data_IF_399412228208
#
_entry.id   IF_399412228208
#
_cell.length_a   1.000
_cell.length_b   1.000
_cell.length_c   1.000
_cell.angle_alpha   90.00
_cell.angle_beta   90.00
_cell.angle_gamma   90.00
#
_symmetry.space_group_name_H-M   'P 1'
#
loop_
_entity.id
_entity.type
_entity.pdbx_description
1 polymer ?
#
# COMPACT_ATOMS: atom_id res chain seq x y z
N UNK A 1 -47.74 72.57 9.44
CA UNK A 1 -48.54 72.24 10.47
C UNK A 1 -49.88 71.71 9.77
N UNK A 2 -50.57 70.40 10.00
CA UNK A 2 -50.60 70.06 11.16
C UNK A 2 -50.62 68.50 11.19
N UNK A 3 -50.29 68.24 12.26
CA UNK A 3 -50.72 67.25 13.46
C UNK A 3 -52.02 66.03 12.88
N UNK A 4 -51.42 64.95 13.30
CA UNK A 4 -51.93 64.06 14.30
C UNK A 4 -51.67 62.31 14.39
N UNK A 5 -51.12 62.03 15.84
CA UNK A 5 -51.25 61.77 16.31
C UNK A 5 -51.92 59.80 15.63
N UNK A 6 -51.40 58.72 16.01
CA UNK A 6 -51.96 57.58 16.45
C UNK A 6 -51.28 56.22 16.74
N UNK A 7 -51.21 56.66 18.55
CA UNK A 7 -50.44 55.13 18.97
C UNK A 7 -51.42 53.89 19.17
N UNK A 8 -50.64 53.23 18.72
CA UNK A 8 -51.45 51.37 18.79
C UNK A 8 -50.23 50.66 19.16
N UNK A 9 -50.37 50.27 20.24
CA UNK A 9 -49.66 49.08 21.09
C UNK A 9 -49.79 47.85 20.60
N UNK A 10 -48.66 47.74 19.74
CA UNK A 10 -48.99 46.01 19.17
C UNK A 10 -47.48 45.11 20.34
N UNK A 11 -48.35 44.65 21.03
CA UNK A 11 -47.55 43.28 21.88
C UNK A 11 -46.50 42.62 20.94
N UNK A 12 -45.08 42.80 21.45
CA UNK A 12 -43.74 41.78 21.41
C UNK A 12 -44.19 40.51 22.08
N UNK A 13 -44.69 39.64 20.06
CA UNK A 13 -44.25 38.53 20.61
C UNK A 13 -43.07 37.69 20.71
N UNK A 14 -42.14 37.05 21.21
CA UNK A 14 -40.83 36.94 21.49
C UNK A 14 -41.11 35.79 20.27
N UNK A 15 -39.97 36.07 19.57
CA UNK A 15 -39.86 34.36 18.59
C UNK A 15 -38.88 33.63 19.54
N UNK A 16 -39.36 32.94 20.33
CA UNK A 16 -38.58 31.48 20.42
C UNK A 16 -37.69 30.67 19.29
N UNK A 17 -36.33 30.60 19.85
CA UNK A 17 -34.87 30.52 18.90
C UNK A 17 -35.18 29.07 19.05
N UNK A 18 -35.49 28.41 18.03
CA UNK A 18 -35.08 26.69 18.23
C UNK A 18 -34.20 26.55 18.90
N UNK A 19 -33.80 25.80 19.54
CA UNK A 19 -32.31 24.82 20.54
C UNK A 19 -31.75 24.75 19.19
N UNK A 20 -30.37 24.80 18.96
CA UNK A 20 -29.48 24.64 18.59
C UNK A 20 -29.00 23.01 18.77
N UNK A 21 -29.35 21.85 17.70
CA UNK A 21 -29.05 20.82 17.50
C UNK A 21 -28.14 20.51 17.18
N UNK A 22 -26.87 20.46 18.78
CA UNK A 22 -25.42 19.66 18.00
C UNK A 22 -25.68 18.38 17.25
N UNK A 23 -25.81 18.87 15.58
CA UNK A 23 -25.36 17.95 14.94
C UNK A 23 -24.17 17.58 15.17
N UNK A 24 -23.62 16.61 15.93
CA UNK A 24 -22.50 16.16 15.93
C UNK A 24 -22.03 15.84 14.43
N UNK A 25 -21.65 16.31 13.87
CA UNK A 25 -20.53 15.98 12.28
C UNK A 25 -19.99 14.94 13.09
N UNK A 26 -19.85 13.82 12.64
CA UNK A 26 -18.66 12.87 12.44
C UNK A 26 -18.06 12.93 11.48
N UNK A 27 -17.36 13.91 11.38
CA UNK A 27 -16.25 13.76 9.92
C UNK A 27 -15.77 12.93 9.92
N UNK A 28 -16.37 11.89 9.08
CA UNK A 28 -15.29 10.30 8.76
C UNK A 28 -13.94 10.62 8.86
N UNK A 29 -12.87 10.31 10.02
CA UNK A 29 -11.80 9.78 9.64
C UNK A 29 -11.03 8.99 8.41
N UNK A 30 -11.84 8.70 7.54
CA UNK A 30 -12.29 7.87 6.34
C UNK A 30 -11.16 8.24 5.25
N UNK A 31 -10.73 9.61 5.11
CA UNK A 31 -9.80 9.98 4.19
C UNK A 31 -8.54 9.85 4.70
N UNK A 32 -7.74 9.62 5.21
CA UNK A 32 -6.32 9.38 5.87
C UNK A 32 -6.14 8.12 6.00
N UNK A 33 -7.23 6.70 6.01
CA UNK A 33 -6.79 5.47 6.23
C UNK A 33 -6.84 4.70 4.86
N UNK A 34 -7.34 5.51 3.97
CA UNK A 34 -7.63 5.37 2.51
C UNK A 34 -5.76 4.97 1.93
N UNK A 35 -5.18 6.15 1.88
CA UNK A 35 -4.29 6.70 1.60
C UNK A 35 -2.52 5.78 1.91
N UNK A 36 -2.64 5.36 2.85
CA UNK A 36 -1.51 4.55 3.39
C UNK A 36 -1.22 3.06 3.21
N UNK A 37 -2.28 2.65 2.60
CA UNK A 37 -2.63 0.93 2.19
C UNK A 37 -1.63 0.48 1.02
N UNK A 38 -1.06 1.45 0.20
CA UNK A 38 -0.67 1.21 -1.39
C UNK A 38 0.92 0.99 -1.29
N UNK A 39 1.54 0.67 -0.24
CA UNK A 39 2.75 0.27 -0.57
C UNK A 39 3.56 -0.97 -0.61
N UNK A 40 3.92 -1.93 -0.91
CA UNK A 40 4.33 -2.93 -0.43
C UNK A 40 4.20 -4.38 -1.44
N UNK A 41 4.35 -3.74 -2.98
CA UNK A 41 4.91 -4.57 -3.52
C UNK A 41 6.77 -4.98 -3.58
N UNK A 42 7.36 -5.35 -2.93
CA UNK A 42 8.62 -5.53 -2.70
C UNK A 42 8.91 -7.19 -3.31
N UNK A 43 9.02 -6.39 -4.67
CA UNK A 43 10.04 -7.79 -5.37
C UNK A 43 10.88 -8.35 -4.74
N UNK A 44 11.16 -9.72 -4.26
CA UNK A 44 12.25 -9.98 -4.44
C UNK A 44 12.61 -10.76 -5.62
N UNK A 45 13.70 -10.96 -6.91
CA UNK A 45 13.91 -11.66 -7.82
C UNK A 45 14.87 -12.85 -7.29
N UNK A 46 13.85 -13.79 -7.39
CA UNK A 46 14.34 -15.28 -7.87
C UNK A 46 13.86 -15.78 -9.35
N UNK A 47 14.81 -16.17 -9.99
CA UNK A 47 14.76 -16.60 -11.03
C UNK A 47 13.07 -18.04 -10.24
N UNK A 48 12.35 -17.85 -10.95
CA UNK A 48 11.45 -19.14 -10.59
C UNK A 48 12.42 -19.91 -10.87
N UNK A 49 12.77 -21.03 -10.31
CA UNK A 49 13.02 -22.30 -10.46
C UNK A 49 11.33 -23.02 -10.47
N UNK A 50 11.34 -23.39 -11.70
CA UNK A 50 9.79 -24.08 -11.92
C UNK A 50 9.54 -25.01 -11.27
N UNK A 51 9.84 -25.21 -10.16
CA UNK A 51 9.41 -26.29 -9.53
C UNK A 51 7.62 -26.38 -9.44
N UNK A 52 6.98 -27.20 -10.24
CA UNK A 52 5.62 -27.18 -11.09
C UNK A 52 4.85 -28.52 -9.84
N UNK A 53 5.49 -28.29 -8.10
CA UNK A 53 4.99 -29.11 -7.90
C UNK A 53 3.95 -28.86 -6.15
N UNK A 54 4.13 -27.20 -5.93
CA UNK A 54 3.28 -27.46 -4.96
C UNK A 54 2.18 -26.23 -4.58
N UNK A 55 1.66 -26.30 -5.81
CA UNK A 55 0.28 -24.95 -6.38
C UNK A 55 -0.84 -25.89 -5.59
N UNK A 56 -1.38 -25.94 -4.24
CA UNK A 56 -2.80 -25.85 -3.69
C UNK A 56 -2.80 -26.80 -2.43
N UNK A 57 -0.99 -26.93 -2.11
CA UNK A 57 -1.24 -27.38 -0.62
C UNK A 57 -1.34 -26.34 0.20
N UNK A 58 -2.35 -26.66 1.55
CA UNK A 58 -2.32 -25.79 2.94
C UNK A 58 -0.37 -25.18 3.17
N UNK A 59 -0.11 -24.13 3.32
CA UNK A 59 1.31 -23.93 4.15
C UNK A 59 0.51 -23.49 5.02
N UNK A 60 1.46 -23.56 6.53
CA UNK A 60 1.54 -23.19 7.68
C UNK A 60 2.29 -22.18 7.64
N UNK A 61 1.23 -20.85 7.85
CA UNK A 61 1.99 -19.59 8.06
C UNK A 61 2.15 -19.17 9.55
N UNK A 62 3.33 -19.17 9.99
CA UNK A 62 3.86 -18.96 11.32
C UNK A 62 4.24 -17.55 11.55
N UNK A 63 4.14 -16.94 12.83
CA UNK A 63 5.12 -16.02 13.10
C UNK A 63 6.48 -16.31 13.60
N UNK A 64 7.33 -15.72 12.56
CA UNK A 64 8.75 -16.48 13.42
C UNK A 64 9.32 -15.11 14.25
N UNK A 65 9.36 -14.07 13.88
CA UNK A 65 10.00 -12.46 14.65
C UNK A 65 8.80 -11.62 14.45
N UNK A 66 8.61 -11.05 15.22
CA UNK A 66 8.70 -9.28 15.52
C UNK A 66 9.59 -8.12 15.58
N UNK A 67 9.70 -7.53 14.90
CA UNK A 67 10.88 -6.57 15.08
C UNK A 67 9.91 -5.21 15.39
N UNK A 68 10.29 -4.97 16.53
CA UNK A 68 10.32 -3.03 16.64
C UNK A 68 11.07 -2.15 16.12
N UNK A 69 10.33 -1.13 15.81
CA UNK A 69 11.27 -0.16 15.15
C UNK A 69 10.84 0.69 15.52
N UNK A 70 9.42 1.42 15.70
CA UNK A 70 9.11 3.09 16.43
C UNK A 70 9.64 4.19 15.63
N UNK A 71 9.04 4.55 15.21
CA UNK A 71 7.77 5.05 14.92
C UNK A 71 6.52 4.37 13.96
N UNK A 72 5.89 5.03 13.42
CA UNK A 72 4.67 4.47 12.19
C UNK A 72 5.48 3.54 11.06
N UNK A 73 5.25 2.66 10.68
CA UNK A 73 5.62 2.05 9.38
C UNK A 73 5.85 2.24 8.35
N UNK A 74 5.43 3.31 7.23
CA UNK A 74 5.16 3.65 6.27
C UNK A 74 5.47 3.00 4.87
N UNK A 75 6.45 2.09 4.77
CA UNK A 75 6.72 1.57 3.36
C UNK A 75 7.55 0.33 4.33
N UNK A 76 7.79 -0.89 3.41
CA UNK A 76 8.26 -2.08 3.37
C UNK A 76 8.82 -2.78 2.15
N UNK A 77 9.83 -3.21 2.04
CA UNK A 77 10.38 -3.58 0.89
C UNK A 77 11.69 -4.16 0.82
N UNK A 78 12.30 -5.63 0.12
CA UNK A 78 13.30 -6.27 -0.07
C UNK A 78 14.14 -6.11 -1.42
N UNK A 79 15.06 -6.27 -1.13
CA UNK A 79 16.14 -6.13 -1.80
C UNK A 79 17.70 -5.82 -1.18
N UNK A 80 18.78 -6.16 -2.24
CA UNK A 80 20.08 -5.66 -1.08
C UNK A 80 20.54 -6.62 0.02
N UNK A 81 19.88 -7.87 -0.10
CA UNK A 81 19.95 -8.74 0.94
C UNK A 81 19.30 -8.60 2.42
N UNK A 82 18.92 -7.20 2.29
CA UNK A 82 18.13 -6.99 3.24
C UNK A 82 16.67 -6.81 3.51
N UNK A 83 15.57 -7.01 4.57
CA UNK A 83 14.68 -5.80 4.44
C UNK A 83 14.62 -4.48 5.28
N UNK A 84 13.85 -3.82 3.96
CA UNK A 84 13.96 -2.37 4.39
C UNK A 84 12.52 -1.85 4.81
N UNK A 85 12.19 -0.93 5.84
CA UNK A 85 11.22 -0.42 6.10
C UNK A 85 11.75 1.10 6.06
N UNK A 86 10.48 2.14 5.75
CA UNK A 86 10.17 3.51 6.17
C UNK A 86 9.27 3.59 6.92
N UNK A 87 10.11 4.38 7.97
CA UNK A 87 8.90 5.31 8.94
C UNK A 87 9.07 7.33 9.37
N UNK A 88 8.07 7.65 9.85
CA UNK A 88 8.02 9.01 9.69
C UNK A 88 7.86 9.25 11.35
N UNK A 89 9.07 10.58 11.72
CA UNK A 89 9.15 10.39 13.28
C UNK A 89 8.80 11.24 14.31
N UNK A 90 7.21 11.48 13.24
CA UNK A 90 6.55 13.07 13.95
C UNK A 90 4.87 12.63 14.03
N UNK A 91 4.40 11.32 13.56
CA UNK A 91 3.29 11.42 12.25
C UNK A 91 2.52 11.90 11.73
N UNK A 92 1.35 11.53 10.46
CA UNK A 92 0.99 12.51 9.79
C UNK A 92 0.56 13.51 9.80
N UNK A 93 0.83 14.47 11.27
CA UNK A 93 0.60 16.16 11.39
C UNK A 93 1.51 16.63 11.48
N UNK A 94 2.97 15.89 11.66
CA UNK A 94 4.54 16.66 11.32
C UNK A 94 5.01 16.50 10.14
N UNK A 95 5.30 17.37 8.71
CA UNK A 95 5.60 18.02 7.64
C UNK A 95 6.76 17.79 7.54
N UNK A 96 7.64 18.55 8.92
CA UNK A 96 9.00 18.62 8.84
C UNK A 96 9.58 17.16 9.45
N UNK A 97 9.31 16.25 10.30
CA UNK A 97 9.88 15.27 10.81
C UNK A 97 10.92 14.49 10.28
N UNK A 98 11.73 14.40 10.37
CA UNK A 98 12.93 13.36 9.94
C UNK A 98 11.90 12.07 9.65
N UNK A 99 12.22 11.48 8.17
CA UNK A 99 11.89 9.92 7.72
C UNK A 99 13.16 9.16 8.34
N UNK A 100 12.66 8.28 8.39
CA UNK A 100 14.12 7.14 8.99
C UNK A 100 13.54 6.12 8.50
N UNK A 101 15.04 5.54 7.61
CA UNK A 101 15.58 3.59 6.86
C UNK A 101 15.99 3.29 7.69
N UNK A 102 15.17 1.60 7.60
CA UNK A 102 15.71 0.59 8.74
C UNK A 102 15.95 -0.62 7.83
N UNK A 103 17.26 -0.55 7.98
CA UNK A 103 18.00 -1.77 7.54
C UNK A 103 17.50 -3.19 8.62
N UNK A 104 16.73 -4.12 8.08
CA UNK A 104 16.56 -5.66 8.51
C UNK A 104 17.10 -6.65 8.32
N UNK A 105 18.46 -7.05 8.65
CA UNK A 105 19.03 -8.59 8.17
C UNK A 105 18.40 -9.71 8.74
N UNK A 106 17.60 -10.18 7.50
CA UNK A 106 16.30 -11.57 7.44
C UNK A 106 16.82 -12.93 8.14
N UNK A 107 18.39 -12.95 8.27
CA UNK A 107 18.99 -14.31 8.95
C UNK A 107 18.90 -13.70 10.35
N UNK A 108 19.03 -13.04 11.44
CA UNK A 108 19.07 -12.97 12.26
C UNK A 108 17.92 -12.19 12.81
N UNK A 109 17.14 -11.77 12.01
CA UNK A 109 15.57 -10.73 12.52
C UNK A 109 16.25 -9.32 13.02
N UNK A 110 16.97 -8.83 13.25
CA UNK A 110 17.35 -7.60 13.95
C UNK A 110 17.80 -6.35 12.88
N UNK A 111 17.04 -5.16 13.25
CA UNK A 111 17.15 -3.62 12.73
C UNK A 111 18.62 -3.44 13.10
N UNK A 112 19.46 -2.53 12.17
CA UNK A 112 20.40 -1.66 12.44
C UNK A 112 20.03 -0.68 12.80
N UNK A 113 20.64 0.63 13.25
CA UNK A 113 20.47 1.43 13.81
C UNK A 113 19.44 2.25 12.30
N UNK A 114 18.62 3.30 12.47
CA UNK A 114 18.33 3.81 11.72
C UNK A 114 18.96 4.79 11.03
N UNK A 115 18.86 4.97 9.71
CA UNK A 115 19.09 6.12 8.83
C UNK A 115 18.60 7.04 8.36
N UNK A 116 18.72 8.09 8.94
CA UNK A 116 17.97 9.49 8.71
C UNK A 116 17.77 9.81 7.24
N UNK A 117 16.82 10.28 6.86
CA UNK A 117 16.70 10.45 5.55
C UNK A 117 15.71 12.26 5.59
N UNK A 118 15.93 13.27 5.19
CA UNK A 118 15.40 14.60 5.30
C UNK A 118 14.53 14.38 4.63
N UNK A 119 13.40 15.32 4.86
CA UNK A 119 12.05 15.12 4.08
C UNK A 119 11.12 14.06 4.26
N UNK A 120 11.20 13.16 5.37
CA UNK A 120 10.54 11.84 5.81
C UNK A 120 10.37 10.71 4.70
N UNK A 121 9.69 9.88 5.11
CA UNK A 121 9.75 8.34 4.43
C UNK A 121 8.39 7.76 4.80
N UNK A 122 7.79 8.25 3.52
CA UNK A 122 6.30 8.03 3.25
C UNK A 122 6.38 6.81 2.15
N UNK A 123 7.48 6.74 1.11
CA UNK A 123 7.17 5.25 0.73
C UNK A 123 8.67 4.71 0.68
N UNK A 124 9.00 3.36 -0.02
CA UNK A 124 10.08 3.01 0.01
C UNK A 124 10.18 1.61 -1.02
N UNK A 125 11.05 1.95 -2.07
CA UNK A 125 11.16 0.56 -3.08
C UNK A 125 12.87 0.89 -3.32
N UNK A 126 12.76 -0.84 -4.05
CA UNK A 126 14.36 -1.13 -4.67
C UNK A 126 14.51 -1.25 -5.74
N UNK A 127 15.24 -0.12 -6.65
CA UNK A 127 15.49 0.01 -7.67
C UNK A 127 16.62 0.26 -8.10
N UNK A 128 17.85 -0.43 -9.61
CA UNK A 128 18.89 0.10 -10.12
C UNK A 128 19.99 -0.31 -8.24
N UNK A 129 19.55 -1.07 -8.09
CA UNK A 129 21.10 -1.64 -6.93
C UNK A 129 20.64 -0.29 -5.73
N UNK A 130 19.50 0.12 -5.57
CA UNK A 130 19.69 1.29 -4.07
C UNK A 130 18.62 0.99 -3.45
N UNK A 131 18.12 1.96 -2.59
CA UNK A 131 17.20 2.00 -2.12
C UNK A 131 16.44 3.18 -2.34
N UNK A 132 15.04 3.75 -2.36
CA UNK A 132 14.50 4.80 -2.71
C UNK A 132 13.45 5.11 -1.70
N UNK A 133 13.52 6.25 -1.05
CA UNK A 133 12.13 6.44 -0.59
C UNK A 133 11.97 7.83 -0.91
N UNK A 134 10.35 8.39 -0.49
CA UNK A 134 9.97 9.50 -1.33
C UNK A 134 9.14 9.73 -0.18
N UNK A 135 8.71 11.29 -0.16
CA UNK A 135 7.79 12.48 0.75
C UNK A 135 7.28 13.31 -0.07
N UNK A 136 6.93 14.33 0.55
CA UNK A 136 6.41 15.72 0.13
C UNK A 136 7.06 16.39 -0.15
N UNK A 137 8.62 16.21 0.20
CA UNK A 137 9.71 17.19 -0.31
C UNK A 137 10.46 16.72 -1.66
N UNK A 138 10.03 14.90 -1.63
CA UNK A 138 11.29 14.98 -2.65
C UNK A 138 11.76 12.91 -2.68
N UNK A 139 12.09 13.22 -3.37
CA UNK A 139 12.83 11.55 -3.27
C UNK A 139 14.04 11.45 -2.47
N UNK A 140 14.44 10.14 -2.38
CA UNK A 140 16.14 10.29 -2.08
C UNK A 140 16.63 9.10 -2.19
N UNK A 141 17.81 8.73 -2.64
CA UNK A 141 18.49 7.97 -3.24
C UNK A 141 19.38 7.56 -2.52
N UNK A 142 19.42 5.96 -1.26
CA UNK A 142 20.48 5.63 -0.56
C UNK A 142 20.99 4.59 -1.21
N UNK A 143 22.12 4.30 -1.02
CA UNK A 143 23.04 3.59 -0.78
C UNK A 143 23.03 2.25 0.23
N UNK A 144 22.45 0.86 -0.58
CA UNK A 144 21.94 0.01 0.72
C UNK A 144 23.00 -0.63 1.36
N UNK A 145 24.45 -0.61 0.95
CA UNK A 145 26.14 -0.56 1.99
C UNK A 145 26.25 0.69 2.69
N UNK A 146 26.05 1.31 2.47
CA UNK A 146 26.86 2.46 3.10
C UNK A 146 25.72 3.21 4.14
N UNK A 147 24.19 3.09 3.35
CA UNK A 147 23.42 4.02 4.17
C UNK A 147 23.36 5.06 4.03
N UNK A 148 24.00 5.98 2.86
CA UNK A 148 24.09 7.35 2.90
C UNK A 148 23.22 7.38 1.89
N UNK A 149 22.54 8.51 1.83
CA UNK A 149 21.89 9.35 0.77
C UNK A 149 23.17 9.97 -0.51
N UNK A 150 23.07 9.54 -1.42
CA UNK A 150 23.67 9.17 -2.67
C UNK A 150 23.28 10.34 -4.18
N UNK A 151 21.41 10.69 -3.70
CA UNK A 151 21.03 11.55 -4.76
C UNK A 151 19.65 11.58 -4.01
N UNK A 152 19.29 13.33 -4.48
CA UNK A 152 18.20 13.93 -3.95
C UNK A 152 17.70 14.51 -5.11
N UNK A 153 16.04 13.75 -5.45
CA UNK A 153 15.37 14.36 -6.58
C UNK A 153 13.96 14.82 -6.46
N UNK A 154 14.21 16.43 -5.81
CA UNK A 154 13.01 17.38 -5.28
C UNK A 154 11.81 17.68 -6.05
N UNK A 155 11.92 17.52 -7.46
CA UNK A 155 11.45 17.24 -8.10
C UNK A 155 10.14 16.25 -8.47
N UNK A 156 10.72 14.75 -8.10
CA UNK A 156 10.05 13.46 -7.44
C UNK A 156 9.28 13.88 -6.55
N UNK A 157 8.39 14.22 -5.83
CA UNK A 157 7.25 14.35 -4.70
C UNK A 157 5.81 13.11 -4.93
N UNK A 158 6.12 12.85 -3.72
CA UNK A 158 4.43 12.10 -3.05
C UNK A 158 4.04 10.90 -2.27
N UNK A 159 3.61 9.95 -1.78
CA UNK A 159 3.80 9.56 -0.81
C UNK A 159 4.04 7.76 -1.62
N UNK A 160 3.47 7.62 -3.05
CA UNK A 160 4.18 6.26 -3.41
C UNK A 160 5.27 6.51 -4.60
N UNK A 161 5.92 5.05 -4.11
CA UNK A 161 6.68 4.59 -4.94
C UNK A 161 7.00 2.98 -5.17
N UNK A 162 7.27 2.72 -6.32
CA UNK A 162 7.63 1.30 -7.13
C UNK A 162 8.44 1.12 -7.46
N UNK A 163 9.29 -0.34 -7.65
CA UNK A 163 10.60 0.22 -8.54
C UNK A 163 10.61 -1.47 -8.68
N UNK A 164 11.49 -1.66 -10.28
CA UNK A 164 11.80 -3.46 -10.41
C UNK A 164 13.00 -3.22 -11.33
N UNK A 165 13.67 -3.85 -11.25
CA UNK A 165 14.91 -3.66 -11.87
C UNK A 165 16.01 -2.39 -12.09
N UNK A 166 15.57 -1.59 -13.26
CA UNK A 166 15.47 -0.01 -13.83
C UNK A 166 14.50 0.50 -13.72
N UNK A 167 13.33 0.32 -13.54
CA UNK A 167 12.22 0.75 -13.64
C UNK A 167 11.73 1.26 -12.08
N UNK A 168 11.44 2.76 -11.84
CA UNK A 168 11.37 3.56 -10.98
C UNK A 168 9.77 4.69 -10.89
N UNK A 169 9.22 4.33 -10.36
CA UNK A 169 7.92 5.79 -10.67
C UNK A 169 7.53 6.09 -9.16
N UNK A 170 7.30 7.48 -9.34
CA UNK A 170 6.82 7.80 -7.64
C UNK A 170 5.40 8.50 -8.57
N UNK A 171 4.29 8.26 -7.70
CA UNK A 171 3.46 8.64 -8.24
C UNK A 171 3.02 8.51 -9.83
N UNK A 172 2.26 9.63 -10.85
CA UNK A 172 2.94 9.46 -12.20
C UNK A 172 4.33 10.00 -12.51
N UNK A 173 5.23 9.73 -12.13
CA UNK A 173 6.64 10.32 -12.56
C UNK A 173 7.83 9.70 -12.65
N UNK A 174 7.74 9.01 -13.90
CA UNK A 174 8.91 8.21 -13.85
C UNK A 174 10.46 8.44 -13.58
N UNK A 175 11.00 8.10 -13.07
CA UNK A 175 12.51 8.53 -12.64
C UNK A 175 13.86 7.44 -13.08
N UNK A 176 14.42 7.97 -13.92
CA UNK A 176 15.54 7.68 -14.24
C UNK A 176 16.97 7.35 -13.15
N UNK A 177 16.93 6.10 -13.19
CA UNK A 177 18.16 5.86 -11.59
C UNK A 177 19.28 6.50 -12.26
N UNK A 178 19.88 6.11 -13.61
CA UNK A 178 21.59 6.61 -14.16
C UNK A 178 21.27 7.86 -14.26
N UNK A 179 20.43 9.04 -14.41
CA UNK A 179 20.65 10.12 -14.32
C UNK A 179 20.00 11.03 -12.86
N UNK A 180 19.47 10.32 -12.22
CA UNK A 180 18.25 10.70 -10.85
C UNK A 180 17.68 11.55 -11.16
N UNK A 181 16.95 11.83 -12.32
CA UNK A 181 16.34 12.74 -13.27
C UNK A 181 14.72 12.70 -12.99
N UNK A 182 13.47 13.12 -13.24
CA UNK A 182 12.32 12.70 -13.74
C UNK A 182 12.44 12.55 -15.30
N UNK A 183 12.19 11.49 -15.48
CA UNK A 183 12.55 10.99 -17.28
C UNK A 183 11.17 11.09 -18.24
N UNK A 184 10.40 11.33 -17.13
CA UNK A 184 8.43 10.88 -18.29
C UNK A 184 8.15 11.25 -16.92
N UNK A 185 6.64 12.09 -17.14
CA UNK A 185 4.96 11.89 -16.54
C UNK A 185 3.95 11.01 -17.35
N UNK A 186 3.35 9.89 -16.74
CA UNK A 186 2.82 9.51 -17.44
C UNK A 186 1.04 10.20 -17.41
N UNK A 187 0.36 9.32 -18.45
CA UNK A 187 -0.26 9.76 -18.36
C UNK A 187 -2.14 9.37 -17.83
N UNK A 188 -1.89 8.76 -16.65
CA UNK A 188 -3.31 7.64 -16.07
C UNK A 188 -3.16 8.01 -15.11
N UNK A 189 -4.41 8.02 -14.29
CA UNK A 189 -4.80 8.21 -13.19
C UNK A 189 -4.37 7.31 -12.14
N UNK A 190 -4.28 8.12 -11.24
CA UNK A 190 -3.26 7.69 -9.51
C UNK A 190 -2.29 7.29 -9.51
N UNK A 191 -1.51 5.96 -9.24
CA UNK A 191 -0.46 6.11 -9.12
C UNK A 191 0.38 4.44 -9.85
N UNK A 192 1.10 3.97 -9.93
CA UNK A 192 2.11 2.87 -10.53
C UNK A 192 2.18 1.90 -8.72
N UNK A 193 1.10 0.94 -9.30
CA UNK A 193 1.38 0.16 -7.92
C UNK A 193 2.26 -1.32 -7.88
N UNK A 194 2.45 -1.73 -8.77
CA UNK A 194 2.91 -2.29 -9.59
C UNK A 194 3.70 -2.82 -10.36
N UNK A 195 5.31 -3.10 -10.81
CA UNK A 195 5.88 -3.21 -11.51
C UNK A 195 6.92 -4.64 -11.17
N UNK A 196 6.67 -5.56 -12.68
CA UNK A 196 7.67 -6.72 -12.85
C UNK A 196 7.28 -7.37 -14.26
N UNK A 197 7.80 -8.58 -14.20
CA UNK A 197 7.43 -9.40 -15.42
C UNK A 197 6.33 -9.08 -16.25
N UNK A 198 4.87 -9.08 -15.40
CA UNK A 198 4.02 -9.24 -15.78
C UNK A 198 3.17 -7.83 -16.21
N UNK A 199 4.43 -6.91 -15.82
CA UNK A 199 3.91 -5.61 -16.38
C UNK A 199 3.67 -4.63 -15.70
N UNK A 200 3.84 -3.10 -15.76
CA UNK A 200 3.71 -1.85 -15.03
C UNK A 200 1.98 -1.61 -14.98
N UNK A 201 1.53 -1.51 -13.85
CA UNK A 201 0.33 -1.64 -13.45
C UNK A 201 -0.32 -0.24 -12.85
N UNK A 202 -0.88 0.57 -12.63
CA UNK A 202 -0.92 1.70 -11.94
C UNK A 202 -2.86 1.63 -11.32
N UNK A 203 -3.32 2.15 -10.48
CA UNK A 203 -4.56 2.10 -9.73
C UNK A 203 -4.81 3.22 -9.62
N UNK A 204 -6.46 3.41 -9.84
CA UNK A 204 -7.16 4.68 -9.29
C UNK A 204 -8.77 4.27 -8.91
N UNK A 205 -9.75 4.61 -9.37
CA UNK A 205 -10.87 3.65 -9.22
C UNK A 205 -11.03 2.66 -11.09
N UNK A 206 -9.66 2.91 -11.43
CA UNK A 206 -9.54 1.54 -12.49
C UNK A 206 -7.81 0.95 -11.93
N UNK A 207 -8.09 -0.18 -12.87
CA UNK A 207 -6.54 -0.86 -13.24
C UNK A 207 -6.06 -0.66 -13.99
N UNK A 208 -4.73 0.16 -14.40
CA UNK A 208 -4.79 0.32 -15.81
C UNK A 208 -2.81 0.26 -15.80
N UNK A 209 -3.10 -0.81 -17.20
CA UNK A 209 -1.64 -1.01 -17.69
C UNK A 209 -1.17 0.05 -18.26
N UNK A 210 0.07 -0.19 -18.13
CA UNK A 210 1.13 1.79 -18.78
C UNK A 210 2.22 1.10 -19.43
N UNK A 211 2.83 1.94 -19.73
CA UNK A 211 3.95 1.86 -21.03
C UNK A 211 4.85 1.89 -19.44
N UNK A 212 5.85 0.86 -19.40
CA UNK A 212 7.08 1.64 -18.03
C UNK A 212 7.98 2.31 -18.61
N UNK A 213 8.18 2.94 -19.96
CA UNK A 213 9.20 4.00 -20.00
C UNK A 213 8.35 5.60 -20.22
N UNK A 214 6.95 4.93 -21.13
CA UNK A 214 6.66 6.82 -21.22
C UNK A 214 5.21 7.07 -20.62
N UNK A 215 5.07 5.83 -19.67
CA UNK A 215 3.74 6.01 -19.09
C UNK A 215 2.29 6.24 -19.34
N UNK A 216 1.89 5.75 -20.82
CA UNK A 216 1.23 5.89 -21.62
C UNK A 216 -0.03 4.69 -21.38
N UNK A 217 -0.92 5.09 -20.59
CA UNK A 217 -1.97 3.84 -20.95
C UNK A 217 -2.03 2.81 -21.84
N UNK A 218 -1.79 1.85 -21.50
CA UNK A 218 -1.90 0.88 -22.74
C UNK A 218 -3.35 -0.50 -22.72
N UNK A 219 -3.88 -0.37 -21.49
CA UNK A 219 -5.26 -1.14 -21.22
C UNK A 219 -6.20 -0.39 -19.68
N UNK A 220 -7.17 -0.37 -19.67
CA UNK A 220 -7.76 0.35 -18.40
C UNK A 220 -9.03 -0.99 -18.55
N UNK A 221 -8.78 -1.46 -16.89
CA UNK A 221 -9.74 -2.41 -17.05
C UNK A 221 -10.75 -1.85 -15.54
N UNK A 222 -12.16 -2.13 -15.69
CA UNK A 222 -13.15 -1.44 -14.52
C UNK A 222 -13.73 -2.66 -13.87
N UNK A 223 -13.99 -2.96 -12.94
CA UNK A 223 -14.91 -3.73 -11.99
C UNK A 223 -16.06 -3.18 -11.61
N UNK A 224 -17.33 -3.03 -12.29
CA UNK A 224 -18.04 -2.71 -11.69
C UNK A 224 -18.83 -3.06 -10.12
N UNK A 225 -19.06 -1.67 -9.13
CA UNK A 225 -18.98 -1.83 -7.97
C UNK A 225 -18.20 -2.26 -6.84
N UNK A 226 -16.38 -2.26 -7.42
CA UNK A 226 -15.39 -2.11 -7.20
C UNK A 226 -13.91 -1.72 -7.02
N UNK A 227 -13.36 -1.27 -6.23
CA UNK A 227 -12.10 -0.31 -6.46
C UNK A 227 -10.86 -1.39 -6.05
N UNK A 228 -10.11 -1.39 -7.48
CA UNK A 228 -8.37 -2.24 -6.79
C UNK A 228 -7.99 -1.16 -5.63
N UNK A 229 -7.18 -2.34 -4.41
CA UNK A 229 -6.83 -1.71 -3.80
C UNK A 229 -5.30 -2.44 -3.75
N UNK A 230 -5.40 -3.32 -3.57
CA UNK A 230 -3.78 -4.19 -3.81
C UNK A 230 -3.83 -5.10 -5.00
N UNK A 231 -2.19 -5.08 -5.27
CA UNK A 231 -2.07 -5.91 -6.43
C UNK A 231 -0.89 -6.74 -6.48
N UNK A 232 -0.79 -8.13 -6.66
CA UNK A 232 0.45 -8.56 -6.60
C UNK A 232 1.02 -9.04 -8.08
N UNK A 233 2.06 -9.28 -8.33
CA UNK A 233 2.30 -10.29 -9.82
C UNK A 233 3.54 -11.52 -9.57
N UNK A 234 2.86 -12.36 -10.11
CA UNK A 234 3.17 -13.62 -10.14
C UNK A 234 2.39 -15.02 -10.77
N UNK A 235 3.00 -15.96 -11.16
CA UNK A 235 2.68 -17.07 -11.64
C UNK A 235 2.49 -16.49 -12.97
N UNK A 236 2.89 -15.87 -13.60
CA UNK A 236 2.63 -15.68 -15.44
C UNK A 236 1.43 -14.17 -14.79
N UNK A 237 0.80 -14.16 -13.75
CA UNK A 237 -0.77 -13.47 -13.38
C UNK A 237 -0.65 -12.00 -13.03
N UNK A 238 -1.45 -11.10 -13.04
CA UNK A 238 -1.36 -10.22 -12.35
C UNK A 238 -2.82 -10.47 -11.18
N UNK A 239 -2.21 -10.65 -10.12
CA UNK A 239 -3.79 -10.59 -9.51
C UNK A 239 -4.13 -9.04 -8.50
N UNK A 240 -5.30 -8.58 -8.05
CA UNK A 240 -5.84 -7.72 -7.71
C UNK A 240 -7.05 -8.05 -6.88
N UNK A 241 -6.96 -7.40 -5.29
CA UNK A 241 -7.42 -7.58 -4.61
C UNK A 241 -8.56 -6.47 -4.71
N UNK A 242 -9.77 -6.42 -4.89
CA UNK A 242 -11.03 -4.95 -4.79
C UNK A 242 -11.33 -5.16 -3.81
N UNK A 243 -11.77 -3.72 -3.20
CA UNK A 243 -12.83 -3.15 -2.47
C UNK A 243 -14.19 -3.16 -2.81
N UNK A 244 -15.17 -3.82 -2.03
CA UNK A 244 -16.90 -3.35 -2.67
C UNK A 244 -16.37 -1.95 -2.38
N UNK A 245 -17.85 -1.54 -3.38
CA UNK A 245 -18.11 0.43 -3.08
C UNK A 245 -19.87 0.03 -2.34
N UNK A 246 -20.24 -1.17 -2.48
CA UNK A 246 -21.73 -1.36 -2.44
C UNK A 246 -21.93 -2.11 -1.02
N UNK A 247 -21.12 -3.03 -0.98
CA UNK A 247 -20.90 -4.09 0.05
C UNK A 247 -20.00 -3.87 1.38
N UNK A 248 -19.72 -3.23 2.23
CA UNK A 248 -19.18 -2.93 3.57
C UNK A 248 -18.40 -4.29 3.47
N UNK A 249 -16.98 -3.97 4.14
CA UNK A 249 -15.98 -5.21 3.91
C UNK A 249 -16.13 -6.05 3.26
N UNK A 250 -16.30 -5.97 1.91
CA UNK A 250 -16.22 -7.34 0.80
C UNK A 250 -15.15 -7.02 -0.03
N UNK A 251 -14.65 -7.99 0.39
CA UNK A 251 -12.90 -8.45 -1.10
C UNK A 251 -13.02 -9.07 -1.76
N UNK A 252 -12.73 -9.14 -3.35
CA UNK A 252 -13.30 -9.19 -4.37
C UNK A 252 -11.56 -9.74 -4.81
N UNK A 253 -10.97 -11.06 -5.08
CA UNK A 253 -9.47 -11.34 -5.61
C UNK A 253 -9.87 -11.72 -6.92
N UNK A 254 -9.33 -11.18 -7.82
CA UNK A 254 -9.37 -11.51 -9.68
C UNK A 254 -7.93 -11.90 -9.90
N UNK A 255 -8.31 -12.53 -11.14
CA UNK A 255 -6.91 -12.91 -11.98
C UNK A 255 -7.06 -11.62 -13.15
N UNK A 256 -5.97 -11.54 -13.96
CA UNK A 256 -5.81 -10.91 -15.37
C UNK A 256 -4.56 -11.59 -15.49
N UNK A 257 -4.71 -11.74 -16.73
CA UNK A 257 -3.74 -12.01 -17.91
C UNK A 257 -3.02 -10.81 -18.38
N UNK A 258 -2.17 -10.95 -18.31
CA UNK A 258 -1.05 -9.30 -18.63
C UNK A 258 -1.00 -9.52 -19.94
N UNK A 259 -0.89 -10.37 -21.03
CA UNK A 259 -0.98 -10.58 -22.25
C UNK A 259 -2.09 -10.04 -23.21
N UNK A 260 -3.01 -10.48 -22.22
CA UNK A 260 -4.50 -10.10 -23.04
C UNK A 260 -5.19 -8.97 -22.85
N UNK A 261 -4.97 -8.43 -21.34
CA UNK A 261 -5.72 -7.08 -20.25
C UNK A 261 -6.99 -7.62 -19.71
N UNK A 262 -6.96 -8.75 -19.96
CA UNK A 262 -8.43 -9.38 -19.49
C UNK A 262 -8.72 -10.26 -18.24
N UNK A 263 -9.95 -9.76 -17.30
CA UNK A 263 -10.27 -11.50 -16.44
C UNK A 263 -9.89 -12.00 -17.08
N UNK A 264 -9.07 -13.36 -16.18
CA UNK A 264 -9.05 -15.14 -16.19
C UNK A 264 -9.24 -15.49 -15.02
N UNK A 265 -10.38 -16.30 -15.42
CA UNK A 265 -10.67 -17.42 -14.29
C UNK A 265 -11.68 -16.38 -13.23
N UNK A 266 -12.25 -17.49 -12.38
CA UNK A 266 -12.75 -17.15 -11.39
C UNK A 266 -12.68 -16.25 -9.97
N UNK A 267 -13.39 -15.21 -9.68
CA UNK A 267 -13.22 -14.43 -8.63
C UNK A 267 -13.72 -15.24 -7.00
N UNK A 268 -12.56 -14.94 -6.16
CA UNK A 268 -12.75 -15.44 -4.66
C UNK A 268 -13.13 -13.74 -3.91
N UNK A 269 -14.01 -14.55 -3.34
CA UNK A 269 -14.77 -13.33 -2.48
C UNK A 269 -14.64 -13.49 -1.53
N UNK A 270 -14.46 -12.85 -0.46
CA UNK A 270 -14.25 -12.72 1.41
C UNK A 270 -15.30 -11.28 1.57
N UNK A 271 -15.97 -12.26 2.57
CA UNK A 271 -17.17 -11.17 3.37
C UNK A 271 -16.71 -10.63 4.57
N UNK A 272 -16.78 -9.86 5.13
CA UNK A 272 -15.93 -9.06 6.49
C UNK A 272 -14.81 -9.05 6.91
N UNK A 273 -13.77 -8.31 5.17
CA UNK A 273 -13.10 -7.85 5.49
C UNK A 273 -12.59 -6.57 4.36
N UNK A 274 -11.83 -5.88 4.73
CA UNK A 274 -11.22 -4.91 3.66
C UNK A 274 -9.88 -5.69 2.98
N UNK A 275 -9.54 -5.34 1.78
CA UNK A 275 -7.65 -5.95 1.44
C UNK A 275 -6.85 -4.70 1.89
N UNK A 276 -5.95 -5.30 2.23
CA UNK A 276 -5.26 -4.66 2.96
C UNK A 276 -3.57 -4.32 1.99
N UNK A 277 -3.27 -5.49 1.98
CA UNK A 277 -2.13 -5.86 0.60
C UNK A 277 -2.45 -7.33 0.42
N UNK A 278 -1.53 -7.36 -0.90
CA UNK A 278 -1.72 -8.80 -1.28
C UNK A 278 0.10 -9.28 -1.92
N UNK A 279 -0.06 -10.42 -1.91
CA UNK A 279 1.47 -11.27 -2.10
C UNK A 279 1.17 -12.33 -2.51
N UNK A 280 2.47 -12.62 -3.89
CA UNK A 280 2.25 -14.06 -4.61
C UNK A 280 3.67 -14.36 -3.91
N UNK A 281 3.23 -15.89 -3.59
CA UNK A 281 4.82 -16.50 -2.72
C UNK A 281 4.14 -17.63 -2.73
N UNK A 282 5.32 -18.86 -3.05
CA UNK A 282 5.47 -20.23 -3.16
C UNK A 282 3.74 -21.05 -3.85
N UNK A 283 3.34 -19.94 -4.72
CA UNK A 283 2.44 -20.64 -5.90
C UNK A 283 0.97 -20.21 -5.18
N UNK A 284 0.88 -19.53 -4.20
CA UNK A 284 -0.41 -18.82 -3.43
C UNK A 284 -0.01 -17.40 -3.44
N UNK A 285 -1.32 -16.77 -3.25
CA UNK A 285 -1.32 -15.66 -2.91
C UNK A 285 -2.03 -15.49 -1.76
N UNK A 286 -1.20 -14.82 -0.77
CA UNK A 286 -1.07 -14.36 0.18
C UNK A 286 -1.87 -12.84 0.58
N UNK A 287 -3.40 -13.05 0.84
CA UNK A 287 -4.38 -11.41 1.29
C UNK A 287 -4.19 -10.96 2.72
N UNK A 288 -3.31 -10.18 2.93
CA UNK A 288 -3.94 -9.34 4.27
C UNK A 288 -4.91 -8.12 4.27
N UNK A 289 -5.71 -8.92 5.44
CA UNK A 289 -6.91 -8.15 4.93
C UNK A 289 -7.50 -7.51 6.50
N UNK A 290 -8.38 -6.82 6.75
CA UNK A 290 -8.73 -6.37 8.04
C UNK A 290 -10.41 -5.99 8.39
N UNK A 291 -10.73 -6.02 9.18
CA UNK A 291 -12.05 -5.39 9.63
C UNK A 291 -12.26 -4.11 10.32
N UNK A 292 -12.84 -3.28 10.24
CA UNK A 292 -13.08 -2.30 12.04
C UNK A 292 -13.75 -3.44 12.97
N UNK A 293 -14.03 -3.95 13.32
CA UNK A 293 -14.13 -4.69 14.63
C UNK A 293 -13.18 -5.10 15.43
N UNK A 294 -12.38 -5.91 14.52
CA UNK A 294 -11.10 -6.81 15.28
C UNK A 294 -9.96 -5.90 14.88
N UNK A 295 -9.28 -6.07 16.63
CA UNK A 295 -7.83 -5.50 15.95
C UNK A 295 -6.89 -6.41 15.18
N UNK A 296 -5.59 -5.94 14.32
CA UNK A 296 -5.07 -6.46 13.77
C UNK A 296 -5.59 -7.20 12.45
N UNK A 297 -5.20 -7.52 11.45
CA UNK A 297 -5.98 -7.87 10.27
C UNK A 297 -5.38 -9.80 10.13
N UNK A 298 -6.22 -10.09 9.47
CA UNK A 298 -5.98 -11.69 8.70
C UNK A 298 -4.84 -11.95 7.71
N UNK A 299 -3.85 -12.75 7.39
CA UNK A 299 -3.20 -12.95 6.51
C UNK A 299 -3.54 -14.32 5.81
N UNK A 300 -4.34 -14.36 4.72
CA UNK A 300 -5.33 -15.88 4.24
C UNK A 300 -4.43 -15.75 3.47
N UNK A 301 -3.96 -17.44 2.52
CA UNK A 301 -3.97 -18.44 1.81
C UNK A 301 -5.69 -18.08 0.89
N UNK A 302 -4.49 -17.75 -0.42
CA UNK A 302 -5.48 -18.39 -1.64
C UNK A 302 -4.92 -19.17 -3.01
N UNK A 303 -5.69 -20.16 -3.24
CA UNK A 303 -4.55 -21.28 -4.01
C UNK A 303 -5.29 -20.93 -5.88
N UNK A 304 -4.68 -19.69 -6.09
CA UNK A 304 -4.49 -19.10 -7.31
C UNK A 304 -5.32 -19.97 -8.68
N UNK A 305 -5.26 -21.67 -8.35
CA UNK A 305 -5.52 -22.34 -9.44
C UNK A 305 -7.44 -22.71 -9.04
N UNK A 306 -7.43 -22.54 -7.80
CA UNK A 306 -8.97 -23.10 -7.63
C UNK A 306 -9.64 -22.16 -7.09
N UNK A 307 -9.17 -20.90 -7.15
CA UNK A 307 -10.03 -19.73 -6.13
C UNK A 307 -10.71 -20.00 -5.35
N UNK A 308 -10.02 -20.74 -4.01
CA UNK A 308 -10.38 -20.74 -3.15
C UNK A 308 -9.39 -20.48 -2.16
N UNK A 309 -10.15 -20.20 -0.82
CA UNK A 309 -9.26 -19.93 0.42
C UNK A 309 -8.71 -21.74 1.04
N UNK A 310 -7.54 -21.33 1.81
CA UNK A 310 -6.90 -22.79 1.54
C UNK A 310 -6.13 -22.69 3.26
N UNK A 311 -6.55 -23.49 3.80
CA UNK A 311 -5.92 -23.38 5.13
C UNK A 311 -6.35 -22.66 6.27
N UNK A 312 -5.97 -22.15 7.35
CA UNK A 312 -6.89 -21.32 8.41
C UNK A 312 -5.91 -19.96 8.70
N UNK A 313 -6.60 -18.81 8.23
CA UNK A 313 -5.84 -17.43 8.41
C UNK A 313 -4.94 -17.54 9.64
N UNK A 314 -3.95 -16.73 9.44
CA UNK A 314 -3.31 -16.05 10.54
C UNK A 314 -3.57 -15.20 10.60
N UNK A 315 -3.96 -14.96 12.42
CA UNK A 315 -4.50 -13.41 12.47
C UNK A 315 -3.14 -13.18 13.46
N UNK A 316 -2.71 -12.05 13.05
CA UNK A 316 -1.88 -10.64 13.26
C UNK A 316 -2.42 -10.09 14.55
N UNK A 317 -2.15 -9.36 15.19
CA UNK A 317 -2.44 -8.88 16.67
C UNK A 317 -1.80 -7.23 16.74
N UNK A 318 -1.32 -7.33 16.21
CA UNK A 318 -0.34 -5.86 16.02
C UNK A 318 -1.59 -4.51 16.03
N UNK A 319 -1.03 -3.26 15.44
CA UNK A 319 -1.98 -2.33 14.67
C UNK A 319 -2.46 -3.30 13.60
N UNK A 320 -2.98 -1.67 12.92
CA UNK A 320 -3.58 -2.13 11.07
C UNK A 320 -2.26 -2.48 10.34
N UNK A 321 -2.26 -3.83 10.10
CA UNK A 321 -0.96 -3.94 9.23
C UNK A 321 -1.80 -3.89 7.67
N UNK A 322 -0.59 -2.14 6.97
CA UNK A 322 -1.27 -2.54 6.13
C UNK A 322 -0.05 -2.84 4.43
N UNK A 323 0.80 -3.62 5.11
CA UNK A 323 2.39 -3.41 3.91
C UNK A 323 2.42 -5.23 3.96
N UNK A 324 2.91 -5.69 3.18
CA UNK A 324 3.57 -6.89 2.57
C UNK A 324 4.24 -7.44 1.64
N UNK A 325 4.91 -7.75 1.84
CA UNK A 325 6.08 -7.91 1.30
C UNK A 325 6.46 -9.58 1.10
N UNK A 326 6.86 -10.22 0.17
CA UNK A 326 6.88 -11.88 0.04
C UNK A 326 8.75 -12.21 -0.73
N UNK A 327 9.52 -13.14 -0.11
CA UNK A 327 10.35 -14.00 -0.48
C UNK A 327 10.66 -14.96 -0.42
N UNK A 328 10.72 -16.04 -1.00
CA UNK A 328 11.18 -17.31 -1.02
C UNK A 328 9.64 -17.94 -0.31
N UNK A 329 9.74 -18.24 1.59
CA UNK A 329 9.14 -18.96 1.81
C UNK A 329 9.06 -18.18 3.05
N UNK A 330 9.01 -16.30 3.13
CA UNK A 330 8.96 -15.42 4.07
C UNK A 330 8.00 -14.51 3.44
N UNK A 331 7.26 -14.10 4.19
CA UNK A 331 6.59 -13.22 4.04
C UNK A 331 7.04 -11.53 5.21
N UNK A 332 6.99 -10.40 5.50
CA UNK A 332 7.29 -9.42 5.78
C UNK A 332 5.80 -8.59 5.96
N UNK A 333 5.39 -8.49 6.96
CA UNK A 333 4.18 -7.28 7.63
C UNK A 333 4.61 -6.13 7.81
N UNK A 334 4.41 -5.19 7.58
CA UNK A 334 4.71 -3.70 7.91
C UNK A 334 3.42 -3.74 8.95
N UNK A 335 3.33 -2.90 10.26
CA UNK A 335 2.28 -2.24 10.50
C UNK A 335 2.54 -0.67 10.84
N UNK A 336 1.06 -0.25 10.54
CA UNK A 336 1.61 1.25 10.65
C UNK A 336 0.62 2.00 11.75
N UNK A 337 0.39 1.76 13.20
CA UNK A 337 -0.25 1.79 14.03
C UNK A 337 0.11 1.44 15.25
N UNK A 338 0.46 2.41 16.37
CA UNK A 338 0.80 2.64 17.79
C UNK A 338 1.99 2.37 17.57
N UNK A 339 2.71 0.98 17.21
CA UNK A 339 4.47 0.62 17.68
C UNK A 339 5.54 0.59 16.49
N UNK A 340 4.44 0.96 15.49
CA UNK A 340 5.68 0.69 14.23
C UNK A 340 6.87 -0.61 14.37
N UNK A 341 5.98 -2.03 13.74
CA UNK A 341 6.29 -3.43 13.62
C UNK A 341 6.43 -3.73 12.62
N UNK A 342 7.78 -4.78 12.44
CA UNK A 342 7.63 -5.01 11.16
C UNK A 342 7.61 -6.90 11.80
N UNK A 343 6.57 -7.30 11.37
CA UNK A 343 6.49 -9.01 11.59
C UNK A 343 6.73 -10.05 10.45
N UNK A 344 7.67 -10.83 11.01
CA UNK A 344 8.51 -12.40 9.71
C UNK A 344 6.98 -13.31 9.94
N UNK A 345 6.83 -13.47 8.75
CA UNK A 345 5.78 -14.61 9.37
C UNK A 345 6.75 -15.90 8.12
N UNK A 346 6.80 -17.11 8.40
CA UNK A 346 7.40 -18.32 7.50
C UNK A 346 6.39 -19.12 7.10
N UNK A 347 6.44 -19.44 5.89
CA UNK A 347 5.45 -20.29 5.22
C UNK A 347 6.25 -22.30 5.19
N UNK A 348 5.29 -22.64 6.26
CA UNK A 348 6.24 -24.05 6.66
C UNK A 348 4.91 -24.74 5.82
#
# INVERSE_FOLDING_TARGET
>A
MPRINGLSSGRLVAAQRPAAGVVRVRVAAFAVAGLLAAVAVGYGIHRASSSSGDSGRALEPVVAAVVPLRPVITGVAMGSGAVWASSESGGATNPTAAGLLWRIDPGTNRAASPIPVSGGGQGIAIAAGSVWTVSPEGTRRVDPRSGRVIARIDAARGSEIEGFGNALWVGQQRIDPATNTVAAVGSFDGFVTAIGPEGTWARSDALERVDPRTGRVLATLRRNGFTPNAIALGGGSVWVAYASRTEWETTAVARIDPKTNRFAGDIVVLHGRVPSALAYARGSLWLLAHNEEERGARLTQIDPKRGAVVGLPLHLTGGTPGLLVAQGRTLWVGEDLDQGTVTRVDLR
#
